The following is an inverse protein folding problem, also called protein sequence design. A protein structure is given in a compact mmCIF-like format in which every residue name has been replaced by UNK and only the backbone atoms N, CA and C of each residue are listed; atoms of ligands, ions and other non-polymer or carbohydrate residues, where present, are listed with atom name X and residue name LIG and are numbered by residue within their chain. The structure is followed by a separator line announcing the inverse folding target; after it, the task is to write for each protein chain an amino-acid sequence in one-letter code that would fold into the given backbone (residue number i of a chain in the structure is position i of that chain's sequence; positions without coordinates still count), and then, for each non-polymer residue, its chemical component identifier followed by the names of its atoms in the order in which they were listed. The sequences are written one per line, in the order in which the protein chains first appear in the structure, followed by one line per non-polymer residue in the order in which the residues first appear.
data_IF_728865450136
#
_entry.id   IF_728865450136
#
_cell.length_a   1.000
_cell.length_b   1.000
_cell.length_c   1.000
_cell.angle_alpha   90.00
_cell.angle_beta   90.00
_cell.angle_gamma   90.00
#
_symmetry.space_group_name_H-M   'P 1'
#
loop_
_entity.id
_entity.type
_entity.pdbx_description
1 polymer ?
#
# COMPACT_ATOMS: atom_id res chain seq x y z
N UNK A 1 10.22 -2.74 -10.24
CA UNK A 1 9.92 -1.12 -10.41
C UNK A 1 10.26 -0.68 -8.75
N UNK A 2 10.37 -1.64 -7.64
CA UNK A 2 10.53 -1.04 -6.11
C UNK A 2 12.01 -1.71 -5.93
N UNK A 3 12.82 -2.08 -6.56
CA UNK A 3 14.00 -2.31 -5.80
C UNK A 3 14.45 -1.31 -5.64
N UNK A 4 14.34 0.02 -4.88
CA UNK A 4 14.80 0.98 -4.07
C UNK A 4 14.48 0.69 -2.88
N UNK A 5 13.76 0.34 -2.58
CA UNK A 5 12.98 0.89 -1.26
C UNK A 5 12.96 -0.76 0.02
N UNK A 6 13.23 -0.01 1.37
CA UNK A 6 13.20 -0.57 2.02
C UNK A 6 12.88 -1.92 2.56
N UNK A 7 13.03 -2.96 3.03
CA UNK A 7 12.04 -4.10 3.67
C UNK A 7 10.58 -3.62 4.08
N UNK A 8 11.02 -2.84 4.79
CA UNK A 8 9.71 -1.80 5.66
C UNK A 8 8.62 -1.09 5.12
N UNK A 9 8.87 -0.66 4.18
CA UNK A 9 8.08 0.16 2.89
C UNK A 9 7.45 -0.13 1.96
N UNK A 10 8.19 -2.00 1.33
CA UNK A 10 7.80 -2.59 0.99
C UNK A 10 6.53 -3.16 1.19
N UNK A 11 6.43 -3.35 2.76
CA UNK A 11 5.44 -3.87 3.26
C UNK A 11 4.42 -3.07 3.78
N UNK A 12 4.68 -1.81 4.00
CA UNK A 12 3.60 -0.46 3.83
C UNK A 12 2.86 -0.93 2.30
N UNK A 13 3.58 -0.95 1.16
CA UNK A 13 3.03 -0.43 -0.14
C UNK A 13 1.87 -1.77 -0.34
N UNK A 14 2.65 -3.26 0.15
CA UNK A 14 1.72 -3.99 -0.34
C UNK A 14 0.40 -4.60 0.83
N UNK A 15 0.53 -3.53 2.25
CA UNK A 15 -0.55 -3.21 2.96
C UNK A 15 -1.34 -2.25 2.31
N UNK A 16 -0.80 -0.99 1.77
CA UNK A 16 -1.86 -0.42 1.10
C UNK A 16 -3.34 -0.87 -0.35
N UNK A 17 -2.04 -1.42 -1.24
CA UNK A 17 -2.77 -2.39 -1.68
C UNK A 17 -3.37 -3.18 -1.19
N UNK A 18 -3.63 -4.20 -0.32
CA UNK A 18 -4.16 -5.18 0.35
C UNK A 18 -5.56 -4.20 0.88
N UNK A 19 -5.31 -3.29 1.59
CA UNK A 19 -6.78 -2.18 2.06
C UNK A 19 -7.38 -1.64 0.99
N UNK A 20 -6.91 -1.23 -0.33
CA UNK A 20 -7.32 -0.98 -1.37
C UNK A 20 -8.15 -2.28 -1.80
N UNK A 21 -7.99 -3.18 -1.90
CA UNK A 21 -8.58 -4.55 -2.21
C UNK A 21 -9.31 -5.00 -1.63
N UNK A 22 -9.53 -4.71 -0.16
CA UNK A 22 -10.82 -4.87 0.82
C UNK A 22 -11.86 -4.04 0.92
N UNK A 23 -11.55 -2.85 0.58
CA UNK A 23 -12.14 -1.90 0.19
C UNK A 23 -13.21 -1.82 -1.18
N UNK A 24 -12.58 -2.65 -2.30
CA UNK A 24 -13.35 -2.65 -3.52
C UNK A 24 -12.74 -1.45 -4.58
N UNK A 25 -11.80 -0.35 -4.34
CA UNK A 25 -11.15 0.81 -5.06
C UNK A 25 -10.08 0.63 -6.05
N UNK A 26 -10.38 0.81 -7.07
CA UNK A 26 -9.71 1.29 -8.26
C UNK A 26 -8.26 1.32 -8.26
N UNK A 27 -7.59 2.23 -7.33
CA UNK A 27 -6.96 3.07 -7.16
C UNK A 27 -6.49 3.23 -5.66
N UNK A 28 -4.74 3.17 -5.47
CA UNK A 28 -4.20 3.09 -4.21
C UNK A 28 -4.07 4.51 -3.68
N UNK A 29 -5.27 5.30 -3.09
CA UNK A 29 -5.71 6.76 -2.86
C UNK A 29 -4.52 6.95 -1.24
N UNK A 30 -4.39 8.24 -1.01
CA UNK A 30 -3.33 8.27 0.69
C UNK A 30 -4.37 7.78 1.86
N UNK A 31 -5.72 7.49 1.85
CA UNK A 31 -6.06 6.86 2.89
C UNK A 31 -5.49 5.52 3.06
N UNK A 32 -5.32 4.68 1.97
CA UNK A 32 -5.10 3.30 2.17
C UNK A 32 -3.29 3.32 2.87
N UNK A 33 -2.74 4.38 2.30
CA UNK A 33 -1.12 4.55 2.90
C UNK A 33 -1.27 4.96 4.00
N UNK A 34 -2.27 5.76 4.66
CA UNK A 34 -2.41 6.12 6.17
C UNK A 34 -2.94 4.50 6.64
N UNK A 35 -3.56 3.96 5.98
CA UNK A 35 -3.90 2.86 7.41
C UNK A 35 -2.48 1.86 7.13
N UNK A 36 -1.87 2.20 6.17
CA UNK A 36 -1.33 0.98 5.46
C UNK A 36 0.43 1.25 6.64
N UNK A 37 0.52 2.42 7.17
CA UNK A 37 1.76 2.72 7.60
C UNK A 37 1.12 2.61 9.36
#
# INVERSE_FOLDING_TARGET
MFSRFSPAALRVLRLAEQECRNHNHYYVGVEHMLFAL
#
